data_IF_901750881243
#
_entry.id   IF_901750881243
#
_cell.length_a   1.000
_cell.length_b   1.000
_cell.length_c   1.000
_cell.angle_alpha   90.00
_cell.angle_beta   90.00
_cell.angle_gamma   90.00
#
_symmetry.space_group_name_H-M   'P 1'
#
loop_
_entity.id
_entity.type
_entity.pdbx_description
1 polymer ?
#
# COMPACT_ATOMS: atom_id res chain seq x y z
N UNK A 1 -68.95 -43.91 -5.96
CA UNK A 1 -67.43 -43.18 -5.04
C UNK A 1 -66.89 -42.19 -5.92
N UNK A 2 -67.14 -40.71 -5.45
CA UNK A 2 -67.21 -39.35 -5.50
C UNK A 2 -65.71 -39.27 -5.10
N UNK A 3 -64.77 -39.06 -6.50
CA UNK A 3 -63.33 -38.96 -5.92
C UNK A 3 -63.83 -36.69 -6.44
N UNK A 4 -63.54 -36.52 -5.43
CA UNK A 4 -63.10 -34.98 -4.76
C UNK A 4 -62.09 -34.45 -5.55
N UNK A 5 -62.26 -33.71 -6.94
CA UNK A 5 -61.47 -33.16 -7.52
C UNK A 5 -60.57 -31.89 -6.64
N UNK A 6 -59.15 -32.22 -6.28
CA UNK A 6 -58.55 -30.80 -5.68
C UNK A 6 -58.33 -29.67 -6.33
N UNK A 7 -59.07 -28.82 -5.28
CA UNK A 7 -58.81 -27.47 -6.44
C UNK A 7 -57.02 -27.29 -6.61
N UNK A 8 -57.33 -26.80 -7.88
CA UNK A 8 -56.31 -26.42 -8.98
C UNK A 8 -56.14 -24.65 -8.64
N UNK A 9 -54.40 -24.35 -8.11
CA UNK A 9 -54.06 -22.75 -8.03
C UNK A 9 -53.72 -22.37 -9.01
N UNK A 10 -55.26 -21.78 -9.32
CA UNK A 10 -55.75 -20.62 -10.67
C UNK A 10 -55.24 -19.36 -9.69
N UNK A 11 -54.61 -18.34 -10.86
CA UNK A 11 -53.80 -16.87 -10.51
C UNK A 11 -53.17 -16.68 -9.42
N UNK A 12 -52.07 -17.30 -9.61
CA UNK A 12 -50.27 -17.17 -8.41
C UNK A 12 -49.81 -17.19 -9.71
N UNK A 13 -49.62 -15.47 -9.98
CA UNK A 13 -48.24 -15.34 -10.75
C UNK A 13 -47.04 -15.60 -9.74
N UNK A 14 -46.18 -16.86 -9.98
CA UNK A 14 -44.88 -16.97 -9.63
C UNK A 14 -43.85 -16.17 -9.76
N UNK A 15 -43.95 -15.17 -9.91
CA UNK A 15 -42.92 -13.90 -10.00
C UNK A 15 -41.36 -15.07 -10.17
N UNK A 16 -41.31 -15.25 -10.77
CA UNK A 16 -39.75 -16.12 -10.99
C UNK A 16 -38.68 -14.88 -10.41
N UNK A 17 -37.98 -15.41 -9.69
CA UNK A 17 -36.69 -14.26 -9.52
C UNK A 17 -36.30 -13.99 -10.75
N UNK A 18 -35.77 -12.82 -11.20
CA UNK A 18 -34.85 -12.49 -11.92
C UNK A 18 -33.35 -13.24 -11.36
N UNK A 19 -32.77 -14.25 -12.29
CA UNK A 19 -31.32 -14.71 -11.38
C UNK A 19 -30.64 -13.24 -12.10
N UNK A 20 -29.83 -13.01 -11.09
CA UNK A 20 -29.14 -11.96 -11.19
C UNK A 20 -28.04 -12.75 -12.01
N UNK A 21 -27.75 -11.67 -12.92
CA UNK A 21 -26.61 -12.24 -14.24
C UNK A 21 -25.41 -12.21 -12.97
N UNK A 22 -24.82 -13.45 -12.89
CA UNK A 22 -23.29 -12.87 -12.17
C UNK A 22 -22.87 -12.79 -13.04
N UNK A 23 -22.33 -11.38 -12.95
CA UNK A 23 -21.63 -10.84 -14.13
C UNK A 23 -20.40 -11.94 -14.41
N UNK A 24 -19.85 -12.39 -16.07
CA UNK A 24 -18.71 -13.12 -15.51
C UNK A 24 -17.20 -12.52 -15.17
N UNK A 25 -16.64 -13.25 -14.18
CA UNK A 25 -15.54 -13.05 -13.45
C UNK A 25 -14.22 -13.40 -14.87
N UNK A 26 -13.46 -12.06 -15.06
CA UNK A 26 -13.10 -12.31 -17.09
C UNK A 26 -11.64 -11.06 -16.47
N UNK A 27 -10.62 -12.03 -15.49
CA UNK A 27 -9.36 -10.80 -14.97
C UNK A 27 -8.67 -10.80 -16.56
N UNK A 28 -8.48 -11.52 -16.99
CA UNK A 28 -7.67 -11.31 -18.11
C UNK A 28 -8.22 -10.35 -19.54
N UNK A 29 -9.73 -10.36 -19.43
CA UNK A 29 -10.01 -9.17 -20.19
C UNK A 29 -10.03 -7.75 -19.60
N UNK A 30 -9.99 -7.78 -17.74
CA UNK A 30 -9.73 -6.62 -17.30
C UNK A 30 -8.38 -6.24 -17.32
N UNK A 31 -7.32 -6.68 -16.99
CA UNK A 31 -5.83 -7.05 -17.38
C UNK A 31 -5.62 -6.16 -18.70
N UNK A 32 -5.94 -6.94 -20.14
CA UNK A 32 -5.47 -6.43 -21.42
C UNK A 32 -6.38 -5.06 -21.65
N UNK A 33 -7.46 -4.61 -21.37
CA UNK A 33 -8.15 -3.22 -21.09
C UNK A 33 -7.21 -2.25 -20.22
N UNK A 34 -6.77 -2.60 -19.02
CA UNK A 34 -5.96 -1.79 -18.12
C UNK A 34 -4.46 -1.71 -18.65
N UNK A 35 -4.04 -2.72 -18.90
CA UNK A 35 -2.45 -2.51 -19.54
C UNK A 35 -2.62 -1.72 -20.55
N UNK A 36 -3.61 -1.82 -21.80
CA UNK A 36 -3.78 -1.40 -23.19
C UNK A 36 -3.88 0.64 -22.70
N UNK A 37 -4.63 0.83 -21.71
CA UNK A 37 -5.07 2.05 -21.29
C UNK A 37 -3.59 2.88 -20.78
N UNK A 38 -3.42 1.74 -19.78
CA UNK A 38 -1.77 2.68 -19.11
C UNK A 38 -0.17 2.64 -20.48
N UNK A 39 -0.65 1.77 -21.39
CA UNK A 39 0.60 1.90 -22.23
C UNK A 39 0.14 3.11 -23.57
N UNK A 40 -1.03 3.34 -23.81
CA UNK A 40 -1.51 4.44 -24.17
C UNK A 40 -1.11 6.18 -24.24
N UNK A 41 -1.03 5.60 -22.59
CA UNK A 41 -0.97 7.09 -21.77
C UNK A 41 0.70 7.74 -21.99
N UNK A 42 1.56 6.31 -22.23
CA UNK A 42 2.59 6.60 -22.46
C UNK A 42 3.67 6.67 -20.98
N UNK A 43 4.47 7.93 -21.08
CA UNK A 43 5.19 8.38 -19.83
C UNK A 43 4.40 9.63 -19.33
N UNK A 44 3.12 9.87 -19.95
CA UNK A 44 2.29 10.61 -19.31
C UNK A 44 1.75 10.60 -17.97
N UNK A 45 2.35 10.68 -16.52
CA UNK A 45 1.52 10.43 -15.68
C UNK A 45 0.21 10.99 -15.42
N UNK A 46 -0.39 12.29 -15.28
CA UNK A 46 -1.34 12.92 -15.85
C UNK A 46 -2.27 12.14 -16.42
N UNK A 47 -2.19 11.56 -17.87
CA UNK A 47 -2.61 10.84 -18.48
C UNK A 47 -3.45 9.54 -18.06
N UNK A 48 -2.05 8.86 -17.25
CA UNK A 48 -2.11 7.56 -16.48
C UNK A 48 -3.51 7.67 -15.46
N UNK A 49 -2.97 8.92 -14.45
CA UNK A 49 -3.86 9.13 -13.37
C UNK A 49 -5.12 9.42 -13.71
N UNK A 50 -5.71 10.36 -15.11
CA UNK A 50 -7.33 10.64 -15.52
C UNK A 50 -7.82 8.91 -16.22
N UNK A 51 -6.98 8.27 -16.48
CA UNK A 51 -7.41 6.78 -17.21
C UNK A 51 -7.88 5.79 -15.89
N UNK A 52 -6.86 5.57 -15.35
CA UNK A 52 -7.49 5.04 -13.84
C UNK A 52 -8.70 5.57 -13.23
N UNK A 53 -9.00 6.93 -12.82
CA UNK A 53 -9.97 7.38 -12.36
C UNK A 53 -10.97 7.41 -12.78
N UNK A 54 -11.11 7.65 -14.53
CA UNK A 54 -12.21 7.70 -15.44
C UNK A 54 -12.79 5.96 -15.46
N UNK A 55 -11.70 5.28 -16.04
CA UNK A 55 -11.82 3.76 -16.07
C UNK A 55 -12.14 3.11 -14.80
N UNK A 56 -12.37 3.09 -13.59
CA UNK A 56 -12.98 3.13 -12.22
C UNK A 56 -14.15 3.31 -12.42
N UNK A 57 -15.02 3.95 -13.27
CA UNK A 57 -16.38 3.90 -12.97
C UNK A 57 -17.18 3.03 -13.99
N UNK A 58 -15.81 2.40 -14.65
CA UNK A 58 -16.51 0.86 -15.97
C UNK A 58 -15.94 0.04 -15.69
N UNK A 59 -14.91 -0.02 -14.81
CA UNK A 59 -13.95 -1.36 -14.62
C UNK A 59 -14.31 -1.49 -12.91
N UNK A 60 -14.97 -2.67 -12.22
CA UNK A 60 -14.87 -3.07 -11.00
C UNK A 60 -13.47 -3.27 -10.32
N UNK A 61 -12.70 -2.13 -9.66
CA UNK A 61 -11.78 -2.19 -9.05
C UNK A 61 -11.57 -3.14 -7.80
N UNK A 62 -12.83 -3.22 -7.40
CA UNK A 62 -12.89 -3.86 -6.28
C UNK A 62 -13.17 -5.47 -6.32
N UNK A 63 -13.92 -6.29 -7.37
CA UNK A 63 -13.87 -7.09 -7.22
C UNK A 63 -12.62 -7.81 -8.42
N UNK A 64 -12.20 -7.45 -8.83
CA UNK A 64 -10.56 -7.41 -10.13
C UNK A 64 -9.35 -6.84 -8.74
N UNK A 65 -9.49 -6.74 -7.52
CA UNK A 65 -8.70 -5.54 -6.76
C UNK A 65 -6.82 -6.80 -6.80
N UNK A 66 -7.40 -8.22 -6.94
CA UNK A 66 -6.13 -9.20 -6.70
C UNK A 66 -5.57 -8.63 -8.33
N UNK A 67 -6.23 -9.09 -9.85
CA UNK A 67 -5.63 -8.56 -10.92
C UNK A 67 -5.04 -6.96 -11.16
N UNK A 68 -5.79 -5.98 -10.74
CA UNK A 68 -5.29 -4.93 -10.29
C UNK A 68 -3.94 -4.53 -9.49
N UNK A 69 -3.92 -5.24 -8.52
CA UNK A 69 -2.71 -5.26 -7.60
C UNK A 69 -1.33 -6.10 -8.65
N UNK A 70 -1.68 -7.02 -8.71
CA UNK A 70 -1.01 -7.88 -10.05
C UNK A 70 -0.22 -6.79 -10.88
N UNK A 71 -0.95 -6.25 -11.73
CA UNK A 71 -0.79 -5.21 -12.89
C UNK A 71 -0.16 -4.28 -12.24
N UNK A 72 -0.14 -3.24 -11.47
CA UNK A 72 0.35 -2.17 -10.29
C UNK A 72 1.57 -2.32 -9.84
N UNK A 73 2.07 -3.74 -9.36
CA UNK A 73 2.95 -4.44 -8.69
C UNK A 73 3.82 -4.86 -9.82
N UNK A 74 3.79 -5.67 -10.97
CA UNK A 74 4.39 -6.45 -11.53
C UNK A 74 4.11 -5.94 -12.92
N UNK A 75 3.53 -5.46 -13.16
CA UNK A 75 3.21 -4.99 -14.96
C UNK A 75 2.27 -6.04 -15.81
N UNK A 76 1.26 -7.01 -14.59
CA UNK A 76 0.56 -7.84 -15.76
C UNK A 76 0.68 -8.90 -14.55
N UNK A 77 -0.59 -9.93 -14.58
CA UNK A 77 -1.30 -10.96 -13.89
C UNK A 77 0.30 -11.75 -13.38
N UNK A 78 -0.04 -12.21 -12.57
CA UNK A 78 0.71 -13.18 -11.87
C UNK A 78 0.89 -14.33 -11.73
N UNK A 79 0.55 -15.73 -12.10
CA UNK A 79 0.80 -16.41 -11.47
C UNK A 79 0.91 -17.59 -10.14
N UNK A 80 0.60 -18.87 -9.52
CA UNK A 80 0.83 -19.38 -8.48
C UNK A 80 2.36 -19.03 -8.59
N UNK A 81 3.15 -18.46 -7.69
CA UNK A 81 4.95 -18.86 -7.63
C UNK A 81 5.40 -17.48 -7.87
N UNK A 82 4.56 -16.29 -8.21
CA UNK A 82 5.12 -15.21 -8.79
C UNK A 82 5.38 -14.98 -10.10
N UNK A 83 5.30 -15.98 -11.21
CA UNK A 83 5.84 -15.94 -12.49
C UNK A 83 4.78 -14.83 -12.92
N UNK A 84 4.79 -14.06 -14.28
CA UNK A 84 3.81 -13.90 -15.29
C UNK A 84 3.34 -14.84 -15.77
N UNK A 85 1.83 -14.74 -16.20
CA UNK A 85 1.57 -15.71 -16.96
C UNK A 85 1.71 -15.54 -18.10
N UNK A 86 2.02 -14.40 -18.96
CA UNK A 86 2.11 -13.79 -20.03
C UNK A 86 3.54 -13.99 -20.24
N UNK A 87 4.52 -14.37 -20.02
CA UNK A 87 5.74 -13.93 -20.09
C UNK A 87 6.40 -13.90 -21.34
N UNK A 88 6.92 -13.16 -21.75
CA UNK A 88 7.13 -12.93 -23.06
C UNK A 88 5.98 -11.44 -24.04
N UNK A 89 4.66 -11.43 -23.77
CA UNK A 89 4.01 -10.65 -24.34
C UNK A 89 4.09 -9.35 -23.73
N UNK A 90 4.90 -8.56 -24.62
CA UNK A 90 5.01 -7.15 -24.21
C UNK A 90 3.53 -6.22 -24.21
N UNK A 91 2.81 -6.22 -25.13
CA UNK A 91 1.29 -5.78 -25.23
C UNK A 91 0.74 -6.02 -23.77
N UNK A 92 0.75 -7.05 -23.36
CA UNK A 92 0.10 -7.35 -22.24
C UNK A 92 0.52 -7.39 -21.26
N UNK A 93 2.21 -6.25 -21.13
CA UNK A 93 2.86 -5.56 -19.92
C UNK A 93 2.70 -4.34 -19.76
N UNK A 94 2.66 -3.57 -18.56
CA UNK A 94 2.88 -2.35 -18.48
C UNK A 94 4.33 -2.01 -17.46
N UNK A 95 4.61 -0.70 -18.08
CA UNK A 95 5.73 -0.15 -16.98
C UNK A 95 5.34 0.38 -16.29
N UNK A 96 4.37 0.68 -16.22
CA UNK A 96 3.37 1.48 -14.80
C UNK A 96 3.17 1.00 -13.70
N UNK A 97 4.30 0.53 -13.33
CA UNK A 97 4.23 -0.93 -12.30
C UNK A 97 5.83 -0.51 -11.23
N UNK A 98 5.45 -1.32 -9.94
CA UNK A 98 6.39 -1.45 -8.86
C UNK A 98 7.74 -1.62 -9.83
N UNK A 99 7.62 -2.57 -9.94
CA UNK A 99 9.04 -3.53 -10.62
C UNK A 99 10.15 -2.55 -12.01
N UNK A 100 9.25 -2.02 -12.20
CA UNK A 100 9.82 -0.42 -13.39
C UNK A 100 9.77 0.78 -12.72
N UNK A 101 9.33 0.92 -11.55
CA UNK A 101 9.04 2.13 -11.19
C UNK A 101 10.84 3.02 -10.63
N UNK A 102 11.90 1.99 -10.34
CA UNK A 102 12.94 2.48 -10.26
C UNK A 102 13.53 2.97 -11.49
N UNK A 103 13.39 2.19 -12.78
CA UNK A 103 13.30 2.54 -13.72
C UNK A 103 12.58 3.93 -14.54
N UNK A 104 11.48 3.92 -14.11
CA UNK A 104 10.98 4.94 -14.64
C UNK A 104 11.00 6.66 -13.65
N UNK A 105 11.70 6.09 -12.75
CA UNK A 105 12.25 7.25 -11.61
C UNK A 105 13.67 8.24 -12.21
N UNK A 106 14.07 7.09 -12.79
CA UNK A 106 15.74 7.75 -13.50
C UNK A 106 14.78 8.18 -14.71
N UNK A 107 14.09 7.54 -15.79
CA UNK A 107 13.45 8.34 -16.65
C UNK A 107 13.06 9.82 -16.91
N UNK A 108 12.15 9.61 -15.69
CA UNK A 108 11.19 11.01 -15.54
C UNK A 108 12.11 11.79 -14.55
N UNK A 109 13.31 11.95 -13.93
CA UNK A 109 14.17 12.28 -12.94
C UNK A 109 13.61 12.76 -11.67
N UNK A 110 12.37 11.33 -11.35
CA UNK A 110 11.79 11.82 -9.95
C UNK A 110 12.81 11.51 -9.05
N UNK A 111 12.89 12.25 -8.23
CA UNK A 111 13.50 12.26 -6.56
C UNK A 111 12.91 11.31 -5.77
N UNK A 112 13.70 10.61 -5.50
CA UNK A 112 13.23 9.07 -4.31
C UNK A 112 12.30 9.79 -3.38
N UNK A 113 12.59 10.98 -2.47
CA UNK A 113 11.89 11.79 -1.20
C UNK A 113 10.36 11.70 -2.20
N UNK A 114 10.19 12.33 -3.11
CA UNK A 114 8.79 12.41 -3.89
C UNK A 114 7.97 11.20 -3.97
N UNK A 115 8.66 10.80 -4.47
CA UNK A 115 8.04 8.93 -4.76
C UNK A 115 7.48 7.80 -2.91
N UNK A 116 8.78 7.96 -1.98
CA UNK A 116 8.36 7.31 -1.33
C UNK A 116 7.42 8.18 -0.40
N UNK A 117 7.29 9.90 -0.26
CA UNK A 117 5.88 10.33 0.11
C UNK A 117 4.51 9.92 -0.40
N UNK A 118 4.45 10.03 -2.26
CA UNK A 118 3.78 9.21 -2.91
C UNK A 118 3.24 7.74 -2.70
N UNK A 119 4.43 7.27 -2.17
CA UNK A 119 3.99 5.62 -1.66
C UNK A 119 3.07 5.56 -0.10
N UNK A 120 3.80 6.76 0.69
CA UNK A 120 2.74 6.50 1.93
C UNK A 120 1.55 6.73 2.09
N UNK A 121 1.18 8.02 0.85
CA UNK A 121 0.05 8.52 1.06
C UNK A 121 -0.98 7.65 -0.06
N UNK A 122 -0.72 6.63 -0.54
CA UNK A 122 -1.07 5.71 -1.56
C UNK A 122 -1.64 4.48 -0.28
N UNK A 123 -0.41 4.06 0.12
CA UNK A 123 -0.65 2.85 1.30
C UNK A 123 -1.50 3.43 2.71
N UNK A 124 -1.79 4.16 3.09
CA UNK A 124 -2.14 5.08 4.11
C UNK A 124 -3.46 5.26 3.61
N UNK A 125 -3.44 6.02 2.57
CA UNK A 125 -5.20 5.83 2.26
C UNK A 125 -5.72 4.75 1.29
N UNK A 126 -5.14 3.51 1.60
CA UNK A 126 -5.92 2.34 1.07
C UNK A 126 -6.73 1.90 1.77
N UNK A 127 -6.54 1.86 2.82
CA UNK A 127 -7.77 1.21 4.21
C UNK A 127 -8.56 2.18 4.95
N UNK A 128 -9.42 2.23 5.26
CA UNK A 128 -10.72 2.50 5.85
C UNK A 128 -10.15 1.76 7.48
N UNK A 129 -10.02 3.40 8.48
CA UNK A 129 -9.22 3.15 9.91
C UNK A 129 -10.25 3.09 10.73
N UNK A 130 -9.93 1.75 11.53
CA UNK A 130 -10.83 2.15 12.60
C UNK A 130 -10.47 3.12 13.87
N UNK A 131 -11.51 3.50 14.39
CA UNK A 131 -11.41 4.80 15.50
C UNK A 131 -11.17 4.71 16.89
N UNK A 132 -11.29 3.36 17.07
CA UNK A 132 -10.59 2.85 18.71
C UNK A 132 -8.83 2.65 18.63
N UNK A 133 -8.47 3.65 18.96
CA UNK A 133 -7.14 3.70 19.39
C UNK A 133 -5.98 2.68 19.67
N UNK A 134 -6.74 1.40 19.86
CA UNK A 134 -6.14 0.60 20.46
C UNK A 134 -5.79 -0.74 19.08
N UNK A 135 -7.49 -0.90 18.38
CA UNK A 135 -7.70 -1.28 17.16
C UNK A 135 -7.21 -0.95 15.89
N UNK A 136 -6.96 0.00 15.89
CA UNK A 136 -6.48 1.17 14.69
C UNK A 136 -4.73 0.77 14.96
N UNK A 137 -4.34 0.50 16.00
CA UNK A 137 -2.48 0.59 15.64
C UNK A 137 -2.38 -0.80 15.57
N UNK A 138 -3.20 -1.89 16.01
CA UNK A 138 -2.79 -3.52 15.31
C UNK A 138 -3.46 -3.82 13.58
N UNK A 139 -4.20 -2.32 13.38
CA UNK A 139 -4.76 -2.79 11.81
C UNK A 139 -3.43 -2.16 11.35
N UNK A 140 -3.01 -0.67 11.76
CA UNK A 140 -2.24 -0.30 11.36
C UNK A 140 -0.29 -1.31 11.01
N UNK A 141 0.02 -1.36 11.98
CA UNK A 141 1.14 -2.17 11.78
C UNK A 141 0.73 -3.29 10.98
N UNK A 142 -0.37 -4.20 11.06
CA UNK A 142 -0.64 -5.38 10.04
C UNK A 142 -0.10 -5.24 8.82
N UNK A 143 -0.92 -3.81 8.32
CA UNK A 143 -0.83 -3.49 6.68
C UNK A 143 0.20 -2.83 6.90
N UNK A 144 1.00 -1.76 7.45
CA UNK A 144 2.56 -1.34 6.84
C UNK A 144 3.75 -2.53 7.19
N UNK A 145 3.26 -3.68 7.45
CA UNK A 145 3.78 -4.79 7.35
C UNK A 145 3.85 -5.67 6.35
N UNK A 146 3.01 -5.74 5.58
CA UNK A 146 3.12 -5.90 4.04
C UNK A 146 3.77 -4.95 3.19
N UNK A 147 3.31 -3.66 3.66
CA UNK A 147 4.03 -2.86 2.41
C UNK A 147 5.35 -2.87 2.93
N UNK A 148 6.06 -3.09 3.85
CA UNK A 148 7.54 -2.78 4.42
C UNK A 148 8.29 -2.99 3.48
N UNK A 149 8.81 -4.18 2.74
CA UNK A 149 9.37 -4.33 1.88
C UNK A 149 9.54 -3.40 0.44
N UNK A 150 8.43 -2.82 0.37
CA UNK A 150 8.02 -2.00 -0.80
C UNK A 150 8.29 -0.30 -0.54
N UNK A 151 8.21 -0.07 0.89
CA UNK A 151 8.80 0.79 1.32
C UNK A 151 10.52 0.81 1.39
N UNK A 152 11.36 -0.20 2.04
CA UNK A 152 12.43 -0.55 2.07
C UNK A 152 13.27 0.10 0.60
N UNK A 153 12.66 -0.47 -0.26
CA UNK A 153 13.15 -0.46 -1.74
C UNK A 153 13.36 1.16 -2.24
N UNK A 154 12.69 2.21 -1.72
CA UNK A 154 11.97 3.38 -1.56
C UNK A 154 12.76 4.52 -0.26
N UNK A 155 13.45 3.84 0.46
CA UNK A 155 14.12 4.62 1.47
C UNK A 155 15.41 4.12 1.84
N UNK A 156 15.85 3.84 0.60
CA UNK A 156 17.53 3.67 0.61
C UNK A 156 18.96 4.89 0.55
N UNK A 157 18.09 5.92 0.51
CA UNK A 157 18.81 7.62 0.74
C UNK A 157 18.30 7.55 2.99
N UNK A 158 19.09 8.08 3.34
CA UNK A 158 18.55 9.11 4.55
C UNK A 158 18.00 10.05 4.78
N UNK A 159 17.68 10.84 3.09
CA UNK A 159 16.81 12.09 3.27
C UNK A 159 15.07 11.46 3.04
N UNK A 160 15.25 10.04 2.05
CA UNK A 160 14.23 9.39 1.90
C UNK A 160 13.28 8.97 3.06
N UNK A 161 14.31 8.44 4.17
CA UNK A 161 14.02 7.42 5.24
C UNK A 161 13.57 9.04 6.34
N UNK A 162 14.09 10.14 6.17
CA UNK A 162 13.99 10.81 7.30
C UNK A 162 12.62 12.08 6.52
N UNK A 163 12.17 11.77 5.08
CA UNK A 163 10.88 12.69 5.02
C UNK A 163 9.62 10.84 5.39
N UNK A 164 10.40 9.91 4.98
CA UNK A 164 8.72 9.05 5.46
C UNK A 164 8.73 8.73 6.83
N UNK A 165 9.87 9.11 7.81
CA UNK A 165 9.22 9.29 9.17
C UNK A 165 8.89 10.79 9.51
N UNK A 166 9.47 11.83 9.17
CA UNK A 166 8.23 13.02 9.18
C UNK A 166 6.98 12.67 8.49
N UNK A 167 6.97 12.48 7.32
CA UNK A 167 5.31 11.73 7.03
C UNK A 167 4.40 10.63 8.26
N UNK A 168 5.26 10.40 8.89
CA UNK A 168 4.40 9.05 9.84
C UNK A 168 4.12 9.91 10.87
N UNK A 169 5.38 10.66 11.28
CA UNK A 169 4.82 11.94 12.39
C UNK A 169 3.76 13.01 12.00
N UNK A 170 3.51 13.51 10.61
CA UNK A 170 2.32 14.51 10.56
C UNK A 170 0.91 13.84 10.45
N UNK A 171 0.75 12.44 9.81
CA UNK A 171 -0.10 11.49 10.10
C UNK A 171 -0.66 11.31 11.55
N UNK A 172 0.03 10.68 12.37
CA UNK A 172 -0.54 10.56 13.57
C UNK A 172 -0.68 11.94 13.77
N UNK A 173 -0.19 12.99 13.66
CA UNK A 173 -0.30 14.15 14.68
C UNK A 173 -1.76 14.11 13.93
N UNK A 174 -2.56 14.42 12.73
CA UNK A 174 -3.51 14.67 12.01
C UNK A 174 -4.44 13.74 12.47
N UNK A 175 -4.22 12.28 12.41
CA UNK A 175 -5.18 11.48 12.94
C UNK A 175 -5.16 11.00 14.67
N UNK A 176 -6.32 11.68 15.61
CA UNK A 176 -5.88 11.32 16.82
C UNK A 176 -6.06 9.98 17.28
N UNK A 177 -6.41 9.35 16.40
CA UNK A 177 -6.78 7.98 17.12
C UNK A 177 -5.31 6.72 16.33
N UNK A 178 -4.34 7.31 15.89
CA UNK A 178 -2.80 7.20 15.78
C UNK A 178 -2.22 7.48 16.68
N UNK A 179 -2.16 8.70 17.38
CA UNK A 179 -1.47 9.55 18.41
C UNK A 179 -0.59 8.18 18.90
N UNK A 180 -1.17 7.12 19.47
CA UNK A 180 -0.52 5.82 20.42
C UNK A 180 0.35 4.94 19.29
N UNK A 181 0.04 4.83 17.99
CA UNK A 181 0.79 4.02 17.05
C UNK A 181 2.00 4.32 16.49
N UNK A 182 2.37 5.50 16.55
CA UNK A 182 3.49 6.45 16.30
C UNK A 182 4.86 5.97 16.44
N UNK A 183 5.08 5.64 17.62
CA UNK A 183 5.91 4.42 18.34
C UNK A 183 6.56 3.12 17.70
N UNK A 184 5.06 2.48 17.67
CA UNK A 184 5.31 1.08 17.34
C UNK A 184 5.33 1.16 15.89
N UNK A 185 4.94 1.83 14.60
CA UNK A 185 4.97 2.17 13.51
C UNK A 185 6.61 1.84 13.33
N UNK A 186 7.19 3.29 13.90
CA UNK A 186 8.67 3.83 13.73
C UNK A 186 9.12 2.09 14.22
N UNK A 187 9.10 1.55 15.21
CA UNK A 187 9.62 0.45 15.64
C UNK A 187 9.86 -0.92 14.47
N UNK A 188 8.72 -0.48 13.96
CA UNK A 188 8.48 -2.01 12.86
C UNK A 188 8.91 -1.16 11.41
N UNK A 189 8.86 -0.06 11.23
CA UNK A 189 10.21 -0.18 10.54
C UNK A 189 11.64 -0.03 10.35
N UNK A 190 11.74 0.56 11.66
CA UNK A 190 13.29 -0.28 12.06
C UNK A 190 13.52 -1.45 11.67
N UNK A 191 12.47 -2.39 12.47
CA UNK A 191 12.88 -3.40 12.43
C UNK A 191 12.50 -4.68 11.15
N UNK A 192 12.13 -3.19 10.25
CA UNK A 192 11.73 -4.11 8.38
C UNK A 192 12.75 -3.53 7.69
N UNK A 193 13.95 -3.21 8.01
CA UNK A 193 15.00 -2.05 7.59
C UNK A 193 14.89 -0.84 6.44
N UNK A 194 13.02 -0.47 6.34
CA UNK A 194 12.46 0.73 6.22
C UNK A 194 13.69 2.07 6.43
N UNK A 195 13.64 1.93 8.20
CA UNK A 195 14.30 3.32 8.61
C UNK A 195 15.71 2.82 9.56
N UNK A 196 16.72 3.37 9.27
CA UNK A 196 17.87 3.59 9.38
C UNK A 196 17.74 4.21 11.20
N UNK A 197 19.42 3.65 11.89
CA UNK A 197 19.06 3.88 13.08
C UNK A 197 19.74 5.73 13.18
N UNK A 198 20.48 5.70 11.81
CA UNK A 198 20.60 7.28 12.03
C UNK A 198 19.85 8.81 11.29
N UNK A 199 19.07 7.43 10.95
CA UNK A 199 17.84 8.03 10.39
C UNK A 199 16.65 9.20 11.45
N UNK A 200 16.46 7.55 12.22
CA UNK A 200 15.72 8.02 13.69
C UNK A 200 16.28 8.83 14.53
N UNK A 201 17.80 8.89 14.92
CA UNK A 201 18.46 9.38 15.73
C UNK A 201 18.23 11.03 15.18
N UNK A 202 18.76 11.55 13.77
CA UNK A 202 18.80 12.28 13.46
C UNK A 202 17.25 13.29 13.15
N UNK A 203 16.43 12.73 12.83
CA UNK A 203 15.05 12.98 13.23
C UNK A 203 14.38 13.54 14.94
N UNK A 204 15.03 12.59 15.34
CA UNK A 204 15.02 13.14 17.18
C UNK A 204 15.60 14.14 17.57
N UNK A 205 16.90 14.37 17.10
CA UNK A 205 17.65 15.38 17.70
C UNK A 205 17.19 16.71 16.98
N UNK A 206 17.14 16.60 16.10
CA UNK A 206 16.66 17.58 14.76
C UNK A 206 16.01 17.97 13.90
N UNK A 207 15.76 17.34 12.96
CA UNK A 207 14.62 16.32 11.93
C UNK A 207 13.60 16.79 12.04
N UNK A 208 12.63 16.53 13.17
CA UNK A 208 11.12 16.10 13.62
C UNK A 208 10.63 17.43 12.94
N UNK A 209 9.16 17.35 12.46
CA UNK A 209 8.27 18.57 11.97
C UNK A 209 7.66 18.86 13.63
N UNK A 210 7.46 20.10 13.34
CA UNK A 210 6.26 20.45 14.61
C UNK A 210 5.43 19.89 15.38
N UNK A 211 4.96 19.39 14.19
CA UNK A 211 3.51 18.44 14.59
C UNK A 211 3.58 17.57 15.50
N UNK A 212 2.75 17.96 17.01
CA UNK A 212 3.11 16.52 17.69
C UNK A 212 4.88 16.45 18.19
N UNK A 213 5.17 17.03 18.09
CA UNK A 213 6.95 17.31 18.28
C UNK A 213 6.96 16.73 19.80
N UNK A 214 6.63 17.47 20.91
CA UNK A 214 6.71 17.19 22.15
C UNK A 214 6.20 15.44 22.48
N UNK A 215 5.21 15.24 21.95
CA UNK A 215 4.33 13.94 22.15
C UNK A 215 5.39 13.05 21.59
N UNK A 216 5.57 12.94 20.23
CA UNK A 216 6.11 12.07 19.99
C UNK A 216 7.36 11.83 20.32
N UNK A 217 8.42 13.09 20.17
CA UNK A 217 9.76 12.79 21.49
C UNK A 217 9.48 12.38 22.44
N UNK A 218 8.68 12.34 23.21
CA UNK A 218 8.71 11.66 24.42
C UNK A 218 8.36 9.93 24.68
N UNK A 219 7.55 9.60 23.35
CA UNK A 219 6.95 8.11 22.80
C UNK A 219 8.50 7.31 22.66
N UNK A 220 8.85 8.18 21.45
CA UNK A 220 10.77 7.88 21.05
C UNK A 220 11.64 7.47 22.45
N UNK A 221 11.74 8.10 23.41
CA UNK A 221 12.84 8.19 24.10
C UNK A 221 13.47 7.07 24.56
N UNK A 222 12.48 6.11 25.38
CA UNK A 222 13.36 4.76 25.71
C UNK A 222 14.04 4.17 24.33
N UNK A 223 13.48 4.30 22.81
CA UNK A 223 13.81 3.56 22.05
C UNK A 223 14.98 4.00 21.53
N UNK A 224 15.21 5.98 21.15
CA UNK A 224 16.25 6.45 20.98
C UNK A 224 17.55 5.77 22.22
N UNK A 225 17.42 5.92 23.49
CA UNK A 225 18.17 5.51 24.34
C UNK A 225 18.87 4.20 23.97
N UNK A 226 17.89 3.39 23.87
CA UNK A 226 18.41 1.77 23.82
C UNK A 226 19.18 1.88 22.30
N UNK A 227 18.81 2.29 20.97
CA UNK A 227 19.77 2.95 20.09
C UNK A 227 20.61 3.25 20.30
N UNK A 228 21.39 4.31 20.98
CA UNK A 228 22.53 4.79 21.18
C UNK A 228 23.39 3.76 22.25
N UNK A 229 22.74 3.17 23.21
CA UNK A 229 23.45 2.08 24.05
C UNK A 229 23.88 0.83 23.14
N UNK A 230 22.95 0.44 22.27
CA UNK A 230 23.12 -0.46 21.31
C UNK A 230 24.45 -0.69 20.87
N UNK A 231 25.04 0.55 19.79
CA UNK A 231 26.24 1.07 19.54
C UNK A 231 27.28 1.22 20.23
N UNK A 232 27.50 1.49 21.42
CA UNK A 232 28.01 1.73 22.07
C UNK A 232 28.94 0.14 22.95
N UNK A 233 27.94 -0.66 22.77
CA UNK A 233 28.58 -2.29 23.58
C UNK A 233 29.20 -3.06 22.40
N UNK A 234 29.08 -2.31 20.99
CA UNK A 234 29.29 -3.18 20.00
C UNK A 234 30.94 -2.72 19.38
N UNK A 235 30.73 -1.41 19.73
CA UNK A 235 32.38 -0.70 19.44
C UNK A 235 33.40 -1.29 20.34
N UNK A 236 32.77 -1.63 22.09
CA UNK A 236 33.94 -1.78 22.88
C UNK A 236 34.43 -3.65 22.78
N UNK A 237 33.41 -4.03 22.17
CA UNK A 237 34.22 -5.90 21.54
C UNK A 237 35.27 -5.64 20.44
N UNK A 238 35.23 -4.56 19.88
CA UNK A 238 36.29 -4.51 19.02
C UNK A 238 37.56 -3.53 19.00
N UNK A 239 37.51 -3.56 20.24
CA UNK A 239 39.14 -2.87 20.63
C UNK A 239 40.16 -4.24 20.83
N UNK A 240 39.21 -4.94 21.37
CA UNK A 240 40.50 -6.02 22.55
C UNK A 240 40.95 -7.70 21.35
N UNK A 241 41.03 -6.95 20.36
CA UNK A 241 41.80 -8.40 19.27
C UNK A 241 42.73 -8.19 18.71
#
# INVERSE_FOLDING_TARGET
MNKHQKPVLTGQRFKTRKRDEKEKFEPTVFRDTLVQGLNEAGDDLEAVAKFLDSTGSRLDYRRYADTLFDILVAGSMLAPGGTRIDDGDKTKMTNHCVFSAKEEMKRNDLPETAVIGLLWTCVMNAVEWNKKEELVAEQALKHLKQYAPLLAVFSSQGQSELILLQKVQEYCYDNIHFMKAFQKIVVLFYKADVLSEEAILKWYKEAHVAKGKSVFLDQMKKFVEWLQNAEEESESEGEDS
#
